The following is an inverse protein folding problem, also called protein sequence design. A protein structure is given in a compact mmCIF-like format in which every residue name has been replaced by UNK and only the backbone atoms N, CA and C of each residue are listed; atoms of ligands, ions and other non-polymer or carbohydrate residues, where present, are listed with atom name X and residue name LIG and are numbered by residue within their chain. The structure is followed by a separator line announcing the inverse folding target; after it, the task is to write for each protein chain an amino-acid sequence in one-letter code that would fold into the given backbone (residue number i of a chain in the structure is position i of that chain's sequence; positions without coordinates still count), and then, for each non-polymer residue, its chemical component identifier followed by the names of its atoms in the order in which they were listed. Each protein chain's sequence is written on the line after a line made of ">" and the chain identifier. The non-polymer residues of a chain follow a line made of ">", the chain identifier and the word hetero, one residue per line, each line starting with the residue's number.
data_IF_112962711244
#
_entry.id   IF_112962711244
#
_cell.length_a   1.000
_cell.length_b   1.000
_cell.length_c   1.000
_cell.angle_alpha   90.00
_cell.angle_beta   90.00
_cell.angle_gamma   90.00
#
_symmetry.space_group_name_H-M   'P 1'
#
loop_
_entity.id
_entity.type
_entity.pdbx_description
1 polymer ?
#
# COMPACT_ATOMS: atom_id res chain seq x y z
N UNK A 1 2.54 -6.21 11.40
CA UNK A 1 1.30 -6.06 11.64
C UNK A 1 1.43 -6.05 10.04
N UNK A 2 -0.04 -7.12 9.32
CA UNK A 2 0.19 -7.16 7.87
C UNK A 2 -1.74 -6.61 7.84
N UNK A 3 -1.64 -5.12 6.73
CA UNK A 3 -2.95 -5.10 6.03
C UNK A 3 -3.10 -5.63 4.89
N UNK A 4 -3.97 -5.20 3.82
CA UNK A 4 -4.74 -5.46 2.85
C UNK A 4 -5.13 -4.32 2.95
N UNK A 5 -4.86 -3.50 1.29
CA UNK A 5 -5.50 -2.48 0.71
C UNK A 5 -6.22 -2.47 -0.52
N UNK A 6 -7.18 -2.08 -1.02
CA UNK A 6 -8.07 -2.01 -2.24
C UNK A 6 -7.82 -0.77 -2.99
N UNK A 7 -6.74 -0.92 -4.09
CA UNK A 7 -6.11 0.46 -4.62
C UNK A 7 -6.71 1.01 -6.02
N UNK A 8 -6.85 2.39 -6.03
CA UNK A 8 -8.02 2.27 -7.34
C UNK A 8 -7.10 3.13 -7.65
N UNK A 9 -7.43 3.08 -9.47
CA UNK A 9 -6.60 4.30 -10.42
C UNK A 9 -5.25 3.02 -10.76
N UNK A 10 -5.61 1.93 -10.73
CA UNK A 10 -4.32 1.12 -10.96
C UNK A 10 -4.69 0.69 -12.43
N UNK A 11 -4.34 1.10 -13.50
CA UNK A 11 -4.75 0.86 -15.13
C UNK A 11 -3.70 0.10 -15.88
N UNK A 12 -2.64 0.13 -15.35
CA UNK A 12 -1.37 -0.95 -16.25
C UNK A 12 -0.47 -1.49 -15.15
N UNK A 13 0.43 -1.91 -15.37
CA UNK A 13 1.47 -2.50 -14.66
C UNK A 13 2.39 -1.75 -13.99
N UNK A 14 2.78 -0.92 -14.48
CA UNK A 14 3.77 0.45 -14.26
C UNK A 14 2.77 1.16 -13.19
N UNK A 15 1.75 1.00 -12.83
CA UNK A 15 0.97 1.86 -11.73
C UNK A 15 1.23 1.39 -10.79
N UNK A 16 0.93 0.07 -10.79
CA UNK A 16 1.35 -1.18 -9.28
C UNK A 16 2.78 -1.02 -9.09
N UNK A 17 3.65 -0.59 -9.83
CA UNK A 17 5.17 -0.22 -9.54
C UNK A 17 5.08 0.64 -8.58
N UNK A 18 4.92 1.91 -9.01
CA UNK A 18 4.90 2.97 -8.47
C UNK A 18 3.99 2.73 -6.68
N UNK A 19 2.98 1.77 -7.17
CA UNK A 19 2.62 1.77 -5.54
C UNK A 19 3.27 1.31 -4.92
N UNK A 20 4.00 -0.13 -5.44
CA UNK A 20 4.87 -0.77 -4.10
C UNK A 20 5.82 -0.14 -4.27
N UNK A 21 6.37 0.55 -4.95
CA UNK A 21 8.23 1.28 -4.75
C UNK A 21 7.15 2.16 -3.67
N UNK A 22 6.14 3.25 -3.84
CA UNK A 22 5.70 4.23 -2.52
C UNK A 22 5.59 3.54 -0.76
N UNK A 23 5.35 2.36 -1.46
CA UNK A 23 4.86 2.10 -0.25
C UNK A 23 6.00 1.35 0.66
N UNK A 24 6.90 0.51 -0.74
CA UNK A 24 8.35 0.53 0.07
C UNK A 24 9.23 1.23 0.45
N UNK A 25 9.13 2.76 0.19
CA UNK A 25 9.46 3.62 0.83
C UNK A 25 9.77 4.27 2.23
N UNK A 26 8.42 3.77 2.97
CA UNK A 26 8.21 4.46 4.00
C UNK A 26 8.85 3.51 4.76
N UNK A 27 9.23 4.07 6.09
CA UNK A 27 9.71 3.99 7.23
C UNK A 27 9.10 2.78 8.04
N UNK A 28 9.44 1.59 8.21
CA UNK A 28 8.72 0.45 9.24
C UNK A 28 8.19 -0.26 8.34
N UNK A 29 8.10 -0.01 6.71
CA UNK A 29 7.49 -1.54 6.29
C UNK A 29 8.47 -2.51 6.19
N UNK A 30 8.17 -3.50 6.33
CA UNK A 30 9.26 -4.75 6.02
C UNK A 30 9.06 -5.64 5.13
N UNK A 31 7.36 -4.98 4.32
CA UNK A 31 7.33 -5.55 3.07
C UNK A 31 6.07 -5.55 2.44
N UNK A 32 5.97 -4.88 0.84
CA UNK A 32 4.93 -4.54 0.62
C UNK A 32 4.45 -5.20 -0.59
N UNK A 33 3.69 -5.82 -1.55
CA UNK A 33 3.49 -6.54 -2.49
C UNK A 33 1.76 -5.91 -3.36
N UNK A 34 1.93 -5.59 -4.27
CA UNK A 34 0.77 -4.88 -5.43
C UNK A 34 0.35 -6.06 -6.07
N UNK A 35 -1.29 -6.60 -6.04
CA UNK A 35 -1.47 -7.44 -6.64
C UNK A 35 -2.58 -7.05 -7.91
N UNK A 36 -2.00 -6.24 -9.04
CA UNK A 36 -2.47 -5.65 -10.42
C UNK A 36 -3.88 -6.52 -10.56
N UNK A 37 -4.05 -7.57 -10.69
CA UNK A 37 -5.65 -8.32 -11.14
C UNK A 37 -6.67 -8.07 -9.76
N UNK A 38 -6.38 -8.03 -8.52
CA UNK A 38 -7.29 -7.76 -7.61
C UNK A 38 -7.35 -6.29 -7.37
N UNK A 39 -6.37 -5.58 -7.63
CA UNK A 39 -6.07 -4.10 -7.54
C UNK A 39 -5.84 -3.93 -5.86
N UNK A 40 -5.15 -4.81 -5.20
CA UNK A 40 -4.82 -4.66 -3.64
C UNK A 40 -3.26 -4.49 -3.53
N UNK A 41 -3.43 -4.37 -2.52
CA UNK A 41 -2.03 -3.80 -2.01
C UNK A 41 -1.73 -5.00 -0.46
N UNK A 42 -0.96 -5.62 -0.91
CA UNK A 42 -0.51 -6.54 0.84
C UNK A 42 0.36 -5.78 1.50
N UNK A 43 0.42 -5.17 2.57
CA UNK A 43 1.53 -5.15 3.41
C UNK A 43 1.83 -5.27 4.63
N UNK A 44 3.24 -5.03 5.07
CA UNK A 44 3.52 -5.28 6.58
C UNK A 44 4.11 -4.12 6.75
N UNK A 45 4.04 -4.06 8.05
CA UNK A 45 4.78 -2.86 8.70
C UNK A 45 4.92 -2.72 10.08
N UNK A 46 5.66 -2.41 10.16
CA UNK A 46 5.84 -2.04 12.06
C UNK A 46 4.85 -1.21 12.80
N UNK A 47 3.59 -1.40 13.06
CA UNK A 47 2.78 -0.12 13.63
C UNK A 47 3.67 0.84 14.20
N UNK A 48 4.12 0.50 15.83
CA UNK A 48 5.38 1.66 16.26
C UNK A 48 5.93 2.66 15.27
N UNK A 49 6.00 2.20 14.41
CA UNK A 49 7.26 3.22 12.97
C UNK A 49 6.12 3.92 12.07
N UNK A 50 5.09 3.29 12.10
CA UNK A 50 4.69 3.60 10.70
C UNK A 50 2.83 3.48 11.43
N UNK A 51 2.09 4.39 10.63
CA UNK A 51 0.34 4.53 10.47
C UNK A 51 0.17 4.16 9.09
N UNK A 52 -1.39 3.73 9.52
CA UNK A 52 -2.19 3.65 8.19
C UNK A 52 -2.46 5.00 7.53
N UNK A 53 -2.70 6.15 8.29
CA UNK A 53 -2.44 7.27 7.29
C UNK A 53 -1.53 7.86 6.71
N UNK A 54 -0.32 7.18 7.19
CA UNK A 54 0.94 7.45 6.73
C UNK A 54 1.01 6.17 5.15
N UNK A 55 0.73 5.60 5.41
CA UNK A 55 0.25 4.58 4.09
C UNK A 55 -0.40 5.16 3.69
N UNK A 56 -2.01 5.07 3.53
CA UNK A 56 -2.89 6.11 2.95
C UNK A 56 -2.48 7.18 1.89
N UNK A 57 -1.44 7.74 2.76
CA UNK A 57 -1.35 9.51 2.32
C UNK A 57 0.03 8.81 1.16
N UNK A 58 0.59 8.08 1.75
CA UNK A 58 1.80 7.33 0.51
C UNK A 58 1.57 7.47 -0.94
N UNK A 59 0.07 6.42 -1.13
CA UNK A 59 -0.57 5.70 -2.20
C UNK A 59 -1.13 7.63 -2.65
N UNK A 60 -1.93 8.16 -2.08
CA UNK A 60 -2.00 9.30 -2.25
C UNK A 60 -1.51 10.15 -3.18
N UNK A 61 -0.40 10.56 -2.41
CA UNK A 61 0.82 10.93 -3.74
C UNK A 61 1.17 10.59 -4.61
N UNK A 62 1.54 9.38 -5.01
CA UNK A 62 1.36 8.17 -6.37
C UNK A 62 0.62 8.47 -6.84
N UNK A 63 -0.72 9.14 -6.50
CA UNK A 63 -1.76 9.39 -7.94
C UNK A 63 -2.68 8.42 -7.82
N UNK A 64 -3.02 7.76 -6.39
CA UNK A 64 -3.59 6.66 -6.65
C UNK A 64 -4.60 6.53 -5.32
N UNK A 65 -5.68 5.92 -5.03
CA UNK A 65 -6.63 5.84 -4.11
C UNK A 65 -6.22 4.23 -3.26
N UNK A 66 -6.32 4.12 -2.13
CA UNK A 66 -6.37 3.24 -1.45
C UNK A 66 -7.47 3.08 0.11
N UNK A 67 -7.87 2.27 0.02
CA UNK A 67 -9.05 2.13 1.00
C UNK A 67 -8.93 0.51 2.01
N UNK A 68 -8.83 0.86 3.12
CA UNK A 68 -8.32 -0.45 4.13
C UNK A 68 -9.34 -1.78 4.14
N UNK A 69 -9.17 -2.76 3.61
CA UNK A 69 -9.96 -4.27 3.39
C UNK A 69 -10.16 -5.04 4.57
N UNK A 70 -9.01 -5.78 4.85
CA UNK A 70 -8.30 -6.37 6.11
C UNK A 70 -7.33 -5.01 6.94
N UNK A 71 -7.05 -5.17 7.79
CA UNK A 71 -6.48 -4.88 8.85
C UNK A 71 -5.87 -5.48 10.30
N UNK A 72 -4.83 -5.19 10.94
CA UNK A 72 -4.86 -5.46 12.01
C UNK A 72 -4.57 -6.91 12.55
N UNK A 73 -3.55 -7.67 11.68
CA UNK A 73 -3.44 -9.08 12.00
C UNK A 73 -1.84 -9.34 11.80
#
# INVERSE_FOLDING_TARGET
>A
MKERYHISGMTCSACSSHVEKAANKLAGVEKASVNLLTETMEIEYDENKLSREQIESAVEKAGYGAALIIGGK
#
